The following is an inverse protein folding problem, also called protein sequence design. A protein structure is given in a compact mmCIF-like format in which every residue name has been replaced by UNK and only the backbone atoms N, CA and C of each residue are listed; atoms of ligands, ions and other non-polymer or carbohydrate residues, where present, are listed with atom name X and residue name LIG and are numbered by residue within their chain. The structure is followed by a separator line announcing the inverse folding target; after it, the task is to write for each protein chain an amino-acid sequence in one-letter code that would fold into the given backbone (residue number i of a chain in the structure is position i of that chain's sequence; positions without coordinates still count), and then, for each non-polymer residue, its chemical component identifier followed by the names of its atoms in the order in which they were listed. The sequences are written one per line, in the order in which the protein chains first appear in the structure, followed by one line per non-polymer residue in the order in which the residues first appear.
data_IF_517335879447
#
_entry.id   IF_517335879447
#
_cell.length_a   1.000
_cell.length_b   1.000
_cell.length_c   1.000
_cell.angle_alpha   90.00
_cell.angle_beta   90.00
_cell.angle_gamma   90.00
#
_symmetry.space_group_name_H-M   'P 1'
#
loop_
_entity.id
_entity.type
_entity.pdbx_description
1 polymer ?
#
# COMPACT_ATOMS: atom_id res chain seq x y z
N UNK A 1 16.31 -0.28 50.80
CA UNK A 1 16.04 -1.18 49.33
C UNK A 1 14.48 -1.26 49.11
N UNK A 2 14.21 -0.62 48.15
CA UNK A 2 12.89 -0.63 47.96
C UNK A 2 13.25 -1.38 46.29
N UNK A 3 12.45 -2.87 46.46
CA UNK A 3 12.13 -3.54 45.03
C UNK A 3 11.19 -2.93 44.30
N UNK A 4 11.00 -2.38 43.12
CA UNK A 4 10.58 -1.58 42.06
C UNK A 4 9.89 -3.34 41.77
N UNK A 5 9.10 -3.65 41.96
CA UNK A 5 8.52 -5.02 41.42
C UNK A 5 7.44 -3.97 40.14
N UNK A 6 7.89 -3.31 39.42
CA UNK A 6 7.08 -3.01 38.35
C UNK A 6 6.53 -3.96 37.33
N UNK A 7 4.52 -4.27 38.19
CA UNK A 7 4.26 -5.42 37.11
C UNK A 7 4.37 -4.39 35.70
N UNK A 8 5.18 -4.58 34.56
CA UNK A 8 5.07 -4.29 33.27
C UNK A 8 3.81 -4.35 32.84
N UNK A 9 2.64 -3.82 32.27
CA UNK A 9 1.40 -3.81 32.12
C UNK A 9 1.53 -3.94 30.17
N UNK A 10 0.94 -4.75 29.36
CA UNK A 10 1.05 -4.80 28.41
C UNK A 10 0.84 -3.73 27.75
N UNK A 11 1.20 -2.92 26.65
CA UNK A 11 0.61 -1.45 25.87
C UNK A 11 -0.35 -1.65 25.71
N UNK A 12 -1.03 -0.58 25.70
CA UNK A 12 -2.66 -0.20 24.80
C UNK A 12 -2.42 -0.55 23.44
N UNK A 13 -3.58 -1.30 23.33
CA UNK A 13 -3.75 -1.74 21.65
C UNK A 13 -2.81 -3.25 21.16
N UNK A 14 -2.23 -3.67 22.13
CA UNK A 14 -1.94 -5.10 22.09
C UNK A 14 -2.65 -6.14 22.33
N UNK A 15 -3.15 -7.02 21.91
CA UNK A 15 -4.45 -7.88 21.55
C UNK A 15 -3.55 -9.24 21.96
N UNK A 16 -3.81 -10.23 23.15
CA UNK A 16 -3.39 -10.84 23.38
C UNK A 16 -4.77 -12.49 23.37
N UNK A 17 -4.41 -13.37 22.51
CA UNK A 17 -5.92 -14.10 21.94
C UNK A 17 -4.81 -15.44 22.39
N UNK A 18 -6.07 -16.16 22.74
CA UNK A 18 -5.49 -18.03 22.83
C UNK A 18 -6.81 -18.51 21.86
N UNK A 19 -6.33 -19.52 20.76
CA UNK A 19 -6.50 -20.76 19.98
C UNK A 19 -7.23 -22.20 20.71
N UNK A 20 -8.15 -22.00 21.70
CA UNK A 20 -8.07 -22.94 21.99
C UNK A 20 -8.61 -24.33 21.29
N UNK A 21 -8.40 -25.62 21.02
CA UNK A 21 -8.20 -26.53 20.17
C UNK A 21 -10.19 -26.91 20.41
N UNK A 22 -10.77 -26.63 19.22
CA UNK A 22 -12.41 -27.07 19.40
C UNK A 22 -12.49 -28.68 19.91
N UNK A 23 -13.51 -28.94 20.13
CA UNK A 23 -13.81 -30.10 20.80
C UNK A 23 -14.18 -31.09 19.37
N UNK A 24 -14.84 -30.44 18.28
CA UNK A 24 -14.74 -32.00 17.14
C UNK A 24 -13.81 -31.43 16.27
N UNK A 25 -13.22 -32.98 15.79
CA UNK A 25 -12.26 -33.53 15.31
C UNK A 25 -11.86 -32.32 13.85
N UNK A 26 -13.17 -32.25 12.65
CA UNK A 26 -13.41 -31.01 11.62
C UNK A 26 -12.77 -30.17 12.29
N UNK A 27 -12.96 -28.94 13.02
CA UNK A 27 -12.70 -27.76 13.78
C UNK A 27 -11.27 -27.72 13.95
N UNK A 28 -11.24 -28.75 14.28
CA UNK A 28 -9.56 -29.29 15.10
C UNK A 28 -8.50 -29.11 13.72
N UNK A 29 -9.00 -29.39 12.67
CA UNK A 29 -8.08 -29.29 11.71
C UNK A 29 -7.61 -28.13 11.03
N UNK A 30 -8.47 -27.21 11.66
CA UNK A 30 -8.33 -25.88 11.35
C UNK A 30 -8.10 -24.82 12.63
N UNK A 31 -7.69 -25.47 13.44
CA UNK A 31 -7.38 -24.54 14.99
C UNK A 31 -5.69 -24.37 14.50
N UNK A 32 -5.36 -23.50 15.51
CA UNK A 32 -3.90 -23.14 15.96
C UNK A 32 -3.21 -22.19 14.86
N UNK A 33 -2.29 -22.81 14.09
CA UNK A 33 -1.69 -22.26 13.00
C UNK A 33 -1.96 -22.09 11.91
N UNK A 34 -3.13 -23.20 11.68
CA UNK A 34 -3.93 -23.57 10.98
C UNK A 34 -4.86 -22.29 9.98
N UNK A 35 -5.11 -21.79 11.22
CA UNK A 35 -6.82 -20.72 11.31
C UNK A 35 -5.73 -19.79 10.80
N UNK A 36 -4.78 -19.36 10.94
CA UNK A 36 -4.26 -18.15 10.32
C UNK A 36 -4.62 -17.89 9.04
N UNK A 37 -4.97 -16.31 8.57
CA UNK A 37 -4.81 -16.20 7.65
C UNK A 37 -3.54 -15.42 7.03
N UNK A 38 -2.63 -16.22 6.31
CA UNK A 38 -1.66 -15.87 5.51
C UNK A 38 -1.78 -15.62 4.37
N UNK A 39 -2.98 -15.35 2.95
CA UNK A 39 -3.43 -14.94 2.04
C UNK A 39 -4.59 -13.58 2.02
N UNK A 40 -4.21 -12.71 2.95
CA UNK A 40 -4.72 -11.52 3.11
C UNK A 40 -6.43 -11.47 2.59
N UNK A 41 -7.07 -12.74 2.67
CA UNK A 41 -8.41 -13.03 2.43
C UNK A 41 -9.35 -12.39 3.03
N UNK A 42 -8.55 -12.04 4.77
CA UNK A 42 -9.79 -11.06 5.53
C UNK A 42 -10.15 -9.29 4.95
N UNK A 43 -8.81 -8.92 4.08
CA UNK A 43 -8.94 -7.59 3.71
C UNK A 43 -9.83 -7.39 2.28
N UNK A 44 -10.33 -8.88 1.62
CA UNK A 44 -10.87 -8.56 0.81
C UNK A 44 -11.81 -7.79 0.38
N UNK A 45 -13.13 -7.69 1.30
CA UNK A 45 -13.93 -6.46 1.44
C UNK A 45 -13.43 -5.33 1.45
N UNK A 46 -12.20 -4.86 2.44
CA UNK A 46 -12.08 -3.64 2.84
C UNK A 46 -11.75 -3.56 1.22
N UNK A 47 -10.54 -4.33 0.42
CA UNK A 47 -10.13 -3.79 -0.50
C UNK A 47 -11.24 -4.03 -1.67
N UNK A 48 -11.93 -4.48 -1.53
CA UNK A 48 -13.43 -3.87 -2.72
C UNK A 48 -13.63 -2.51 -2.50
N UNK A 49 -14.07 -2.63 -1.16
CA UNK A 49 -14.49 -1.19 -0.65
C UNK A 49 -14.24 0.12 -1.63
N UNK A 50 -12.58 0.02 -1.04
CA UNK A 50 -11.58 1.22 -1.57
C UNK A 50 -11.61 1.10 -2.90
N UNK A 51 -11.88 0.03 -3.67
CA UNK A 51 -11.54 -0.09 -5.32
C UNK A 51 -12.74 0.72 -5.74
N UNK A 52 -13.93 0.24 -5.37
CA UNK A 52 -15.39 0.80 -5.35
C UNK A 52 -15.36 2.40 -5.35
N UNK A 53 -15.01 2.87 -4.30
CA UNK A 53 -15.12 4.59 -3.63
C UNK A 53 -14.21 5.16 -4.60
N UNK A 54 -13.14 4.65 -5.22
CA UNK A 54 -12.23 5.45 -6.10
C UNK A 54 -12.77 5.17 -7.85
N UNK A 55 -13.24 4.07 -7.72
CA UNK A 55 -13.78 4.13 -9.27
C UNK A 55 -15.34 4.57 -9.78
N UNK A 56 -15.66 4.97 -8.59
CA UNK A 56 -17.16 5.58 -8.83
C UNK A 56 -17.59 7.06 -8.70
N UNK A 57 -16.29 7.50 -7.54
CA UNK A 57 -16.86 8.96 -7.25
C UNK A 57 -15.64 9.79 -8.25
N UNK A 58 -15.70 10.75 -9.22
CA UNK A 58 -14.94 11.32 -9.27
C UNK A 58 -14.44 12.57 -9.16
N UNK A 59 -15.02 12.69 -7.61
CA UNK A 59 -14.09 13.58 -6.86
C UNK A 59 -13.88 13.11 -5.33
N UNK A 60 -13.58 12.67 -4.54
CA UNK A 60 -13.57 12.16 -3.08
C UNK A 60 -12.35 13.51 -2.33
N UNK A 61 -12.71 13.87 -1.15
CA UNK A 61 -12.26 15.04 -0.29
C UNK A 61 -11.41 14.10 1.07
N UNK A 62 -10.50 14.53 1.71
CA UNK A 62 -10.26 14.21 3.09
C UNK A 62 -11.00 14.29 3.71
N UNK A 63 -11.83 13.67 4.60
CA UNK A 63 -12.46 13.50 5.86
C UNK A 63 -11.68 14.88 6.52
N UNK A 64 -10.21 15.01 6.94
CA UNK A 64 -9.80 16.06 7.79
C UNK A 64 -9.88 17.32 7.64
N UNK A 65 -8.70 17.20 6.40
CA UNK A 65 -8.26 18.62 5.66
C UNK A 65 -9.73 19.29 4.77
N UNK A 66 -10.31 18.63 3.74
CA UNK A 66 -10.99 18.77 2.68
C UNK A 66 -10.55 19.11 1.86
N UNK A 67 -9.27 18.89 1.52
CA UNK A 67 -8.73 18.81 0.39
C UNK A 67 -8.95 17.54 -0.84
N UNK A 68 -9.14 17.75 -1.71
CA UNK A 68 -8.91 16.74 -2.33
C UNK A 68 -7.62 15.34 -2.39
N UNK A 69 -8.44 14.38 -2.73
CA UNK A 69 -7.84 13.30 -2.99
C UNK A 69 -7.31 12.68 -4.17
N UNK A 70 -6.26 12.07 -4.20
CA UNK A 70 -5.88 11.37 -5.58
C UNK A 70 -6.67 10.40 -6.18
N UNK A 71 -7.13 10.74 -7.75
CA UNK A 71 -8.25 9.73 -8.20
C UNK A 71 -8.27 7.71 -8.03
N UNK A 72 -6.39 7.66 -7.75
CA UNK A 72 -6.37 6.38 -7.99
C UNK A 72 -6.15 5.72 -6.64
N UNK A 73 -6.73 6.70 -5.49
CA UNK A 73 -6.30 6.83 -4.11
C UNK A 73 -4.75 6.39 -3.61
N UNK A 74 -4.01 6.43 -4.14
CA UNK A 74 -2.65 6.77 -3.44
C UNK A 74 -2.30 7.64 -2.48
N UNK A 75 -1.70 7.27 -1.32
CA UNK A 75 -1.57 7.25 -0.35
C UNK A 75 -2.90 8.19 0.53
N UNK A 76 -3.88 7.77 0.22
CA UNK A 76 -5.61 7.54 0.96
C UNK A 76 -5.53 6.49 1.72
N UNK A 77 -6.20 6.93 3.04
CA UNK A 77 -6.36 6.06 4.06
C UNK A 77 -8.36 5.75 3.86
N UNK A 78 -8.61 4.67 3.69
CA UNK A 78 -9.97 4.50 3.80
C UNK A 78 -10.14 4.36 5.17
N UNK A 79 -11.84 4.25 5.92
CA UNK A 79 -12.25 4.04 6.87
C UNK A 79 -12.34 2.53 6.69
N UNK A 80 -12.16 1.98 7.49
CA UNK A 80 -12.59 0.00 7.71
C UNK A 80 -13.77 -0.21 8.05
N UNK A 81 -14.96 0.60 9.10
CA UNK A 81 -16.13 0.22 9.08
C UNK A 81 -17.00 0.14 7.50
N UNK A 82 -17.65 -0.94 7.82
CA UNK A 82 -18.66 -1.05 6.69
C UNK A 82 -20.22 0.18 6.76
N UNK A 83 -20.32 0.67 5.45
CA UNK A 83 -21.14 1.62 5.36
C UNK A 83 -20.37 3.33 5.61
N UNK A 84 -18.95 3.19 5.80
CA UNK A 84 -18.04 4.37 6.09
C UNK A 84 -17.39 4.62 4.73
N UNK A 85 -17.40 5.68 4.42
CA UNK A 85 -16.52 6.07 3.02
C UNK A 85 -15.86 7.33 3.34
N UNK A 86 -15.24 7.63 4.19
CA UNK A 86 -14.82 8.54 4.33
C UNK A 86 -12.89 8.11 4.30
N UNK A 87 -12.42 8.67 3.58
CA UNK A 87 -11.47 8.72 3.24
C UNK A 87 -10.44 10.17 3.34
N UNK A 88 -8.92 9.23 3.52
CA UNK A 88 -8.21 10.91 4.24
C UNK A 88 -6.65 10.73 3.65
N UNK A 89 -6.09 11.67 3.39
CA UNK A 89 -4.88 11.83 3.26
C UNK A 89 -4.11 10.89 4.66
N UNK A 90 -2.59 10.57 4.56
CA UNK A 90 -1.72 9.40 5.48
C UNK A 90 -1.50 10.68 6.36
N UNK A 91 -1.19 11.49 5.78
CA UNK A 91 -0.52 12.41 6.60
C UNK A 91 -1.54 13.64 8.04
N UNK A 92 -2.76 13.62 7.56
CA UNK A 92 -3.58 13.95 8.29
C UNK A 92 -4.54 13.39 9.06
N UNK A 93 -4.41 11.99 8.61
CA UNK A 93 -5.15 10.96 9.52
C UNK A 93 -4.22 10.54 10.62
N UNK A 94 -3.12 10.52 10.82
CA UNK A 94 -1.69 10.23 11.36
C UNK A 94 -1.76 11.42 12.41
N UNK A 95 -1.92 12.68 12.02
CA UNK A 95 -2.05 13.97 12.76
C UNK A 95 -3.22 13.87 13.53
N UNK A 96 -4.42 13.55 13.18
CA UNK A 96 -5.22 13.57 13.91
C UNK A 96 -5.65 12.44 15.23
N UNK A 97 -4.88 11.14 14.91
CA UNK A 97 -4.32 10.01 16.03
C UNK A 97 -3.78 10.78 16.72
N UNK A 98 -2.51 10.60 16.65
CA UNK A 98 -1.31 11.60 17.50
C UNK A 98 -1.81 12.65 18.05
N UNK A 99 -2.76 13.36 18.24
CA UNK A 99 -3.23 14.58 18.57
C UNK A 99 -4.61 14.38 19.79
N UNK A 100 -5.00 12.95 19.21
CA UNK A 100 -5.85 12.39 19.93
C UNK A 100 -5.55 11.42 21.22
N UNK A 101 -4.44 10.59 20.60
CA UNK A 101 -3.45 9.96 22.15
C UNK A 101 -2.78 10.54 22.65
N UNK A 102 -2.22 12.05 22.18
CA UNK A 102 -1.34 12.87 23.88
C UNK A 102 -0.20 12.67 24.11
N UNK A 103 0.68 11.76 23.17
CA UNK A 103 1.59 11.51 23.41
C UNK A 103 2.61 12.45 22.18
N UNK A 104 3.38 13.39 22.95
CA UNK A 104 4.09 14.52 21.88
C UNK A 104 5.29 13.65 21.46
N UNK A 105 6.05 12.82 22.32
CA UNK A 105 6.80 12.48 21.38
C UNK A 105 6.55 10.78 20.64
N UNK A 106 5.48 10.63 20.39
CA UNK A 106 4.91 9.68 19.24
C UNK A 106 4.91 10.50 17.94
N UNK A 107 5.47 9.49 16.82
CA UNK A 107 5.77 9.25 15.76
C UNK A 107 4.33 8.76 15.13
N UNK A 108 4.63 7.74 15.17
CA UNK A 108 3.24 6.73 14.94
C UNK A 108 2.21 6.57 15.41
N UNK A 109 0.90 6.54 14.78
CA UNK A 109 -0.34 6.36 16.09
C UNK A 109 -0.53 4.66 15.92
N UNK A 110 -1.12 4.02 17.02
CA UNK A 110 -1.81 3.13 17.33
C UNK A 110 -3.22 2.58 16.58
N UNK A 111 -3.92 3.97 17.44
CA UNK A 111 -5.34 3.37 16.84
C UNK A 111 -6.02 5.28 16.67
N UNK A 112 -7.16 5.49 16.39
CA UNK A 112 -8.01 6.88 16.47
C UNK A 112 -9.62 6.66 15.86
N UNK A 113 -10.09 7.68 15.99
CA UNK A 113 -11.33 7.29 16.01
C UNK A 113 -11.45 7.63 14.30
N UNK A 114 -12.58 7.18 13.91
CA UNK A 114 -12.88 7.72 12.28
C UNK A 114 -13.31 9.56 12.38
N UNK A 115 -13.06 10.67 11.88
CA UNK A 115 -13.63 11.75 11.36
C UNK A 115 -14.84 11.91 11.32
N UNK A 116 -15.75 10.82 10.56
CA UNK A 116 -16.79 10.41 10.27
C UNK A 116 -17.64 9.45 10.63
N UNK A 117 -17.86 8.66 11.78
CA UNK A 117 -18.38 7.92 12.09
C UNK A 117 -17.90 7.37 13.45
N UNK A 118 -16.69 8.30 14.01
CA UNK A 118 -16.43 7.96 15.09
C UNK A 118 -16.04 6.46 15.34
N UNK A 119 -15.99 5.76 14.89
CA UNK A 119 -15.69 4.26 15.32
C UNK A 119 -14.14 4.48 15.71
N UNK A 120 -13.50 3.58 16.45
CA UNK A 120 -11.83 3.36 16.55
C UNK A 120 -11.83 2.65 15.15
N UNK A 121 -10.52 2.78 14.18
CA UNK A 121 -9.91 2.41 13.64
C UNK A 121 -8.04 2.04 14.16
N UNK A 122 -7.24 0.69 13.87
CA UNK A 122 -6.66 0.60 14.18
C UNK A 122 -5.16 1.07 13.13
N UNK A 123 -4.04 1.87 13.42
CA UNK A 123 -3.65 2.58 12.26
C UNK A 123 -3.16 0.74 11.21
N UNK A 124 -2.46 0.21 12.26
CA UNK A 124 -1.72 -1.34 11.73
C UNK A 124 -3.19 -1.71 10.26
N UNK A 125 -3.98 -1.47 9.95
CA UNK A 125 -4.73 -2.05 9.46
C UNK A 125 -5.28 -1.49 8.39
N UNK A 126 -5.43 -0.02 8.71
CA UNK A 126 -5.15 1.33 7.82
C UNK A 126 -3.60 1.04 6.53
N UNK A 127 -3.19 0.99 7.42
CA UNK A 127 -1.91 1.34 6.49
C UNK A 127 -1.35 -0.71 5.82
N UNK A 128 -1.94 -1.31 6.31
CA UNK A 128 -1.91 -2.78 5.70
C UNK A 128 -2.67 -2.87 4.54
N UNK A 129 -4.08 -2.30 4.14
CA UNK A 129 -4.58 -1.99 3.60
C UNK A 129 -3.99 -1.39 2.19
N UNK A 130 -3.55 0.27 2.55
CA UNK A 130 -3.13 0.99 2.11
C UNK A 130 -2.03 -0.01 1.12
N UNK A 131 -0.79 -0.25 1.98
CA UNK A 131 0.62 -0.81 1.65
C UNK A 131 0.21 -2.06 0.40
N UNK A 132 -0.85 -2.55 1.16
CA UNK A 132 -1.52 -4.32 -0.81
C UNK A 132 -1.61 -3.07 -1.53
N UNK A 133 -2.29 -1.80 -1.77
CA UNK A 133 -3.36 -1.49 -2.55
C UNK A 133 -1.73 -0.89 -3.62
N UNK A 134 -0.88 0.00 -2.78
CA UNK A 134 0.54 0.47 -3.58
C UNK A 134 1.08 -0.69 -4.15
N UNK A 135 1.73 -1.33 -3.29
CA UNK A 135 2.72 -2.17 -3.94
C UNK A 135 2.44 -3.47 -3.82
N UNK A 136 1.89 -3.98 -3.25
CA UNK A 136 1.16 -5.74 -3.48
C UNK A 136 0.13 -6.29 -4.54
N UNK A 137 0.57 -5.60 -5.75
CA UNK A 137 -0.21 -6.03 -7.03
C UNK A 137 -0.61 -7.64 -7.37
N UNK A 138 0.39 -8.23 -7.06
CA UNK A 138 0.35 -9.79 -7.26
C UNK A 138 -0.57 -9.96 -6.20
N UNK A 139 -0.72 -9.96 -5.03
CA UNK A 139 -1.03 -10.41 -3.90
C UNK A 139 -2.87 -9.88 -4.35
N UNK A 140 -3.25 -8.53 -4.20
CA UNK A 140 -4.51 -8.41 -4.79
C UNK A 140 -4.74 -8.90 -6.32
N UNK A 141 -4.13 -9.29 -6.97
CA UNK A 141 -4.78 -10.02 -7.96
C UNK A 141 -5.00 -11.58 -7.49
N UNK A 142 -4.13 -11.81 -6.78
CA UNK A 142 -4.29 -13.53 -6.10
C UNK A 142 -5.44 -13.54 -5.66
N UNK A 143 -5.78 -12.08 -4.35
CA UNK A 143 -7.21 -12.18 -3.94
C UNK A 143 -8.53 -12.09 -4.29
N UNK A 144 -8.56 -11.52 -5.52
CA UNK A 144 -9.46 -11.79 -6.53
C UNK A 144 -9.41 -12.79 -7.83
N UNK A 145 -8.62 -13.72 -7.78
CA UNK A 145 -8.65 -15.06 -8.98
C UNK A 145 -9.28 -15.96 -8.15
N UNK A 146 -10.30 -16.53 -8.85
CA UNK A 146 -11.32 -17.36 -8.56
C UNK A 146 -10.74 -18.71 -8.55
N UNK A 147 -10.72 -19.38 -6.83
CA UNK A 147 -9.71 -21.07 -7.02
C UNK A 147 -10.70 -21.89 -7.85
N UNK A 148 -9.95 -22.08 -8.81
CA UNK A 148 -10.16 -23.13 -9.81
C UNK A 148 -10.30 -24.52 -8.36
N UNK A 149 -11.09 -24.67 -8.78
CA UNK A 149 -11.68 -25.95 -7.57
C UNK A 149 -10.98 -27.14 -8.62
N UNK A 150 -10.18 -27.66 -7.95
CA UNK A 150 -9.61 -29.03 -8.51
C UNK A 150 -10.73 -30.05 -8.72
N UNK A 151 -11.22 -30.11 -9.67
CA UNK A 151 -11.75 -31.62 -9.96
C UNK A 151 -11.67 -32.59 -8.88
N UNK A 152 -12.23 -32.85 -7.72
CA UNK A 152 -11.64 -34.05 -6.88
C UNK A 152 -12.12 -35.40 -8.19
N UNK A 153 -10.87 -36.20 -7.99
CA UNK A 153 -10.56 -36.99 -9.13
C UNK A 153 -11.69 -37.91 -8.78
N UNK A 154 -12.00 -38.25 -10.39
CA UNK A 154 -12.84 -39.54 -10.55
C UNK A 154 -11.70 -40.46 -11.33
N UNK A 155 -12.15 -41.52 -10.52
CA UNK A 155 -11.49 -42.92 -10.42
C UNK A 155 -11.49 -43.20 -11.96
N UNK A 156 -10.36 -43.71 -12.45
CA UNK A 156 -10.27 -43.96 -13.80
C UNK A 156 -10.71 -44.88 -14.61
N UNK A 157 -11.46 -45.00 -15.59
CA UNK A 157 -11.99 -45.91 -16.65
C UNK A 157 -11.45 -45.64 -17.91
N UNK A 158 -10.59 -47.04 -18.35
CA UNK A 158 -9.86 -46.83 -20.07
C UNK A 158 -10.94 -46.86 -20.53
N UNK A 159 -10.85 -46.15 -21.57
CA UNK A 159 -10.77 -46.67 -23.13
C UNK A 159 -11.36 -44.87 -24.13
N UNK A 160 -10.36 -44.32 -24.71
CA UNK A 160 -10.24 -44.34 -26.35
C UNK A 160 -11.28 -43.32 -26.92
N UNK A 161 -10.78 -42.35 -27.49
CA UNK A 161 -9.76 -42.20 -28.45
C UNK A 161 -9.28 -40.01 -28.74
N UNK A 162 -8.58 -39.81 -28.75
CA UNK A 162 -7.95 -38.81 -30.12
C UNK A 162 -8.66 -37.61 -30.39
N UNK A 163 -8.20 -36.45 -30.61
CA UNK A 163 -7.92 -35.50 -31.92
C UNK A 163 -6.75 -34.67 -31.87
N UNK A 164 -5.62 -34.79 -32.38
CA UNK A 164 -4.34 -34.42 -32.73
C UNK A 164 -4.53 -32.94 -32.98
N UNK A 165 -3.32 -32.59 -32.23
CA UNK A 165 -2.61 -31.09 -33.10
C UNK A 165 -1.04 -31.84 -32.34
N UNK A 166 -0.08 -31.71 -33.13
CA UNK A 166 1.40 -31.32 -33.65
C UNK A 166 1.98 -30.53 -32.95
N UNK A 167 3.22 -30.43 -33.06
CA UNK A 167 4.52 -31.00 -32.51
C UNK A 167 6.11 -30.04 -32.14
N UNK A 168 6.46 -30.68 -31.69
CA UNK A 168 8.10 -30.87 -31.60
C UNK A 168 8.85 -29.73 -30.39
N UNK A 169 9.15 -29.82 -29.26
CA UNK A 169 10.51 -29.71 -28.73
C UNK A 169 11.42 -29.06 -29.30
N UNK A 170 11.85 -28.25 -28.08
CA UNK A 170 13.12 -27.71 -27.49
C UNK A 170 13.80 -27.77 -26.39
N UNK A 171 14.19 -28.94 -25.95
CA UNK A 171 15.13 -28.51 -24.68
C UNK A 171 16.09 -27.74 -24.85
N UNK A 172 16.04 -26.59 -23.93
CA UNK A 172 17.82 -26.47 -23.78
C UNK A 172 17.29 -26.12 -22.06
N UNK A 173 18.10 -26.80 -21.43
CA UNK A 173 18.41 -26.55 -19.94
C UNK A 173 18.64 -25.25 -19.40
N UNK A 174 17.89 -24.38 -18.51
CA UNK A 174 18.59 -23.28 -18.02
C UNK A 174 18.95 -24.08 -16.31
N UNK A 175 19.99 -24.11 -16.10
CA UNK A 175 21.13 -24.32 -15.27
C UNK A 175 20.68 -22.74 -13.56
N UNK A 176 20.01 -23.30 -12.87
CA UNK A 176 19.79 -22.58 -11.57
C UNK A 176 20.47 -22.20 -11.12
N UNK A 177 21.42 -20.88 -11.15
CA UNK A 177 22.48 -20.54 -10.45
C UNK A 177 21.92 -20.27 -8.90
N UNK A 178 22.79 -21.04 -8.48
CA UNK A 178 22.99 -21.12 -6.91
C UNK A 178 23.24 -19.58 -6.28
N UNK A 179 23.02 -18.77 -6.19
CA UNK A 179 23.41 -17.43 -5.33
C UNK A 179 22.23 -17.38 -3.93
N UNK A 180 23.16 -18.63 -3.29
CA UNK A 180 23.52 -17.83 -1.54
C UNK A 180 24.68 -16.66 -1.40
N UNK A 181 23.86 -15.33 -1.76
CA UNK A 181 24.60 -14.44 -1.67
C UNK A 181 23.94 -13.45 -0.68
N UNK A 182 23.91 -13.04 0.47
CA UNK A 182 23.41 -11.76 0.93
C UNK A 182 24.61 -10.69 0.57
N UNK A 183 23.85 -9.82 -0.19
CA UNK A 183 24.47 -8.52 -0.81
C UNK A 183 25.15 -7.78 0.50
N UNK A 184 26.43 -7.85 0.93
CA UNK A 184 26.84 -6.86 1.52
C UNK A 184 27.04 -5.50 1.30
N UNK A 185 25.94 -4.72 1.97
CA UNK A 185 26.45 -3.27 2.15
C UNK A 185 27.39 -2.95 2.51
N UNK A 186 27.70 -1.91 1.46
CA UNK A 186 29.48 -1.45 1.08
C UNK A 186 29.57 -1.06 2.63
N UNK A 187 30.95 -1.78 2.94
CA UNK A 187 31.16 -0.77 4.28
C UNK A 187 31.45 0.60 4.52
N UNK A 188 30.62 1.55 4.51
CA UNK A 188 30.90 3.14 5.01
C UNK A 188 32.48 3.51 5.46
N UNK A 189 32.92 3.74 3.92
CA UNK A 189 34.75 3.93 4.41
C UNK A 189 34.32 5.44 5.56
N UNK A 190 34.56 5.79 6.46
CA UNK A 190 35.00 6.98 7.04
C UNK A 190 35.97 7.30 6.78
N UNK A 191 36.00 8.34 5.83
CA UNK A 191 37.13 9.38 6.10
C UNK A 191 36.98 11.09 5.50
N UNK A 192 36.38 11.52 6.39
CA UNK A 192 36.00 13.42 6.16
C UNK A 192 36.03 14.27 5.57
N UNK A 193 35.32 15.53 5.19
CA UNK A 193 35.91 17.04 4.97
C UNK A 193 34.96 17.04 4.18
N UNK A 194 33.82 17.30 3.26
CA UNK A 194 33.34 18.40 2.88
C UNK A 194 31.91 19.16 3.13
N UNK A 195 31.86 20.27 3.81
CA UNK A 195 30.68 21.06 4.51
C UNK A 195 30.05 21.98 3.24
N UNK A 196 29.55 20.93 2.20
CA UNK A 196 28.40 21.35 1.89
C UNK A 196 27.40 22.60 1.98
N UNK A 197 27.49 23.92 2.69
CA UNK A 197 26.65 24.70 3.19
C UNK A 197 25.60 25.03 1.69
N UNK A 198 24.76 24.62 1.79
CA UNK A 198 23.58 24.81 0.69
C UNK A 198 23.48 26.27 1.49
N UNK A 199 23.95 26.96 0.40
CA UNK A 199 23.51 28.75 0.55
C UNK A 199 22.13 28.44 -0.36
N UNK A 200 21.13 28.77 0.51
CA UNK A 200 19.59 29.00 0.38
C UNK A 200 20.10 30.48 -0.66
N UNK A 201 19.82 31.10 -1.58
CA UNK A 201 19.93 32.13 -2.70
C UNK A 201 18.37 32.65 -2.19
N UNK A 202 18.36 34.00 -1.32
CA UNK A 202 17.39 34.90 -1.36
C UNK A 202 16.34 35.06 -2.46
N UNK A 203 15.39 34.86 -2.37
CA UNK A 203 14.30 35.52 -3.50
C UNK A 203 14.71 37.29 -3.30
N UNK A 204 14.45 37.53 -4.98
CA UNK A 204 14.37 39.21 -5.14
C UNK A 204 12.63 39.63 -4.14
N UNK A 205 13.00 40.60 -3.65
CA UNK A 205 11.36 41.29 -3.38
C UNK A 205 10.68 41.99 -4.53
N UNK A 206 9.53 41.05 -4.71
CA UNK A 206 8.30 41.86 -5.68
C UNK A 206 7.57 43.31 -4.94
N UNK A 207 8.45 44.24 -5.51
CA UNK A 207 7.59 45.44 -4.89
C UNK A 207 6.06 45.35 -4.92
N UNK A 208 5.11 45.98 -4.31
CA UNK A 208 4.01 46.03 -4.57
C UNK A 208 3.58 47.69 -5.58
N UNK A 209 3.25 47.52 -6.52
CA UNK A 209 2.57 48.80 -6.95
C UNK A 209 0.89 48.53 -7.31
N UNK A 210 0.26 49.41 -7.29
CA UNK A 210 -0.90 49.48 -6.67
C UNK A 210 -1.59 49.97 -8.63
N UNK A 211 -3.03 49.43 -8.64
CA UNK A 211 -4.06 48.95 -9.83
C UNK A 211 -3.75 50.67 -11.38
N UNK A 212 -4.30 49.94 -12.25
CA UNK A 212 -5.27 50.50 -13.05
C UNK A 212 -5.96 49.17 -14.06
N UNK A 213 -7.02 49.02 -14.32
CA UNK A 213 -7.99 48.81 -15.37
C UNK A 213 -8.02 48.24 -16.62
N UNK A 214 -8.79 47.07 -16.70
CA UNK A 214 -9.48 46.63 -17.83
C UNK A 214 -8.77 46.79 -19.37
N UNK A 215 -8.39 45.68 -20.41
CA UNK A 215 -8.92 45.27 -21.58
C UNK A 215 -8.63 44.05 -21.94
N UNK A 216 -9.41 43.02 -22.75
CA UNK A 216 -9.68 42.03 -23.74
C UNK A 216 -9.09 40.86 -23.59
N UNK A 217 -9.62 39.97 -24.12
CA UNK A 217 -8.91 38.66 -23.80
C UNK A 217 -7.71 38.39 -25.28
N UNK A 218 -6.72 37.30 -25.09
CA UNK A 218 -6.21 36.93 -26.22
C UNK A 218 -6.36 35.97 -26.89
N UNK A 219 -5.83 35.71 -28.16
CA UNK A 219 -6.06 34.76 -29.17
C UNK A 219 -5.59 33.22 -28.33
N UNK A 220 -6.09 32.08 -28.65
CA UNK A 220 -5.72 30.42 -28.71
C UNK A 220 -4.45 30.53 -29.50
N UNK A 221 -3.25 30.37 -29.07
CA UNK A 221 -2.09 29.55 -30.05
C UNK A 221 -1.84 28.66 -29.91
N UNK A 222 -2.07 27.57 -31.28
CA UNK A 222 -1.78 26.17 -31.26
C UNK A 222 -0.66 25.89 -30.87
N UNK A 223 -0.45 25.23 -29.82
CA UNK A 223 0.77 24.01 -29.39
C UNK A 223 1.09 23.05 -30.36
N UNK A 224 2.23 23.78 -31.55
CA UNK A 224 3.00 23.01 -32.18
C UNK A 224 4.02 22.43 -31.61
N UNK A 225 4.12 20.62 -31.02
CA UNK A 225 4.93 20.24 -30.43
C UNK A 225 6.48 19.87 -31.61
N UNK A 226 6.88 20.33 -31.31
CA UNK A 226 8.45 19.95 -32.41
C UNK A 226 8.74 18.81 -32.39
N UNK A 227 8.88 17.66 -32.90
CA UNK A 227 9.20 15.95 -32.88
C UNK A 227 11.11 16.29 -32.76
N UNK A 228 11.91 16.45 -31.47
CA UNK A 228 12.96 16.08 -31.31
C UNK A 228 13.12 14.90 -31.81
N UNK A 229 13.65 14.66 -33.16
CA UNK A 229 14.35 13.59 -33.33
C UNK A 229 15.81 12.94 -32.61
N UNK A 230 15.62 12.54 -31.79
CA UNK A 230 16.87 11.52 -31.18
C UNK A 230 17.80 10.56 -31.98
N UNK A 231 18.96 10.85 -33.13
CA UNK A 231 19.65 10.07 -33.60
C UNK A 231 21.04 10.70 -32.96
N UNK A 232 21.34 9.81 -32.32
CA UNK A 232 22.64 9.07 -31.53
C UNK A 232 23.18 8.56 -30.60
N UNK A 233 23.10 7.42 -30.87
CA UNK A 233 23.87 6.19 -30.49
C UNK A 233 24.65 5.39 -31.17
N UNK A 234 26.09 5.73 -31.17
CA UNK A 234 27.34 4.91 -31.75
C UNK A 234 27.30 4.16 -30.86
N UNK A 235 27.46 3.02 -31.31
CA UNK A 235 27.71 1.36 -30.98
C UNK A 235 29.31 1.72 -30.86
N UNK A 236 29.85 1.24 -29.79
CA UNK A 236 31.33 1.46 -29.32
C UNK A 236 31.49 0.13 -29.94
N UNK A 237 31.92 -0.51 -30.65
CA UNK A 237 32.71 -2.10 -30.91
C UNK A 237 34.02 -1.93 -30.03
#
# INVERSE_FOLDING_TARGET
MAILTGAQTLRPGITVTLDAPPEDEASKALSGIRALDVGYSALRPQITKTKNLFETSDWLHCAVCRGGLPSGGAGALVCHTEGCNAASHIECLSTAFLVAEGDADAMLPTSGSCPSCDIELQWTDLVKELSLRMRGVKEVEDLFKERRKRKKGTEVTESDVEAESSTDEAEEGGQLPEEDGWHELPKSSADEAGRAIIRRKPSPPTKTSKAKRAATPPPVAKLIIEESDWEGAEIIA
#
